data_IF_937765871674
#
_entry.id   IF_937765871674
#
_cell.length_a   1.000
_cell.length_b   1.000
_cell.length_c   1.000
_cell.angle_alpha   90.00
_cell.angle_beta   90.00
_cell.angle_gamma   90.00
#
_symmetry.space_group_name_H-M   'P 1'
#
loop_
_entity.id
_entity.type
_entity.pdbx_description
1 polymer ?
#
# COMPACT_ATOMS: atom_id res chain seq x y z
N UNK A 1 12.28 10.63 -2.32
CA UNK A 1 10.81 9.40 -3.13
C UNK A 1 10.48 10.14 -3.88
N UNK A 2 10.06 9.83 -5.11
CA UNK A 2 9.53 10.37 -6.49
C UNK A 2 7.88 10.44 -6.09
N UNK A 3 7.47 11.60 -7.33
CA UNK A 3 6.14 10.98 -7.53
C UNK A 3 6.17 9.77 -8.75
N UNK A 4 5.19 8.79 -8.36
CA UNK A 4 4.58 7.81 -9.48
C UNK A 4 3.36 7.74 -9.63
N UNK A 5 3.38 7.56 -11.12
CA UNK A 5 2.13 7.82 -11.85
C UNK A 5 1.59 6.83 -13.05
N UNK A 6 0.53 6.61 -13.49
CA UNK A 6 -0.44 5.30 -14.54
C UNK A 6 -0.84 6.61 -15.74
N UNK A 7 -1.97 6.17 -16.32
CA UNK A 7 -3.03 6.99 -16.94
C UNK A 7 -4.12 7.80 -16.18
N UNK A 8 -4.14 7.26 -15.08
CA UNK A 8 -5.26 7.77 -14.20
C UNK A 8 -5.16 8.01 -12.76
N UNK A 9 -3.94 7.20 -12.49
CA UNK A 9 -3.71 7.33 -10.65
C UNK A 9 -2.28 8.18 -10.70
N UNK A 10 -2.10 9.28 -9.79
CA UNK A 10 -1.25 9.89 -9.38
C UNK A 10 -0.77 9.56 -7.89
N UNK A 11 0.25 8.76 -7.24
CA UNK A 11 1.02 8.77 -6.10
C UNK A 11 1.78 9.72 -5.91
N UNK A 12 0.86 10.44 -5.44
CA UNK A 12 1.61 12.10 -4.82
C UNK A 12 2.62 11.70 -3.95
N UNK A 13 3.94 11.99 -3.27
CA UNK A 13 4.54 11.83 -2.24
C UNK A 13 3.92 12.62 -1.04
N UNK A 14 4.04 12.13 0.21
CA UNK A 14 3.41 12.27 1.41
C UNK A 14 3.86 13.75 1.96
N UNK A 15 5.08 14.29 1.51
CA UNK A 15 5.62 15.66 1.74
C UNK A 15 4.51 16.49 1.04
N UNK A 16 4.05 16.21 0.10
CA UNK A 16 3.10 17.24 -0.82
C UNK A 16 1.98 17.16 -0.28
N UNK A 17 1.38 15.97 0.06
CA UNK A 17 -0.03 15.78 0.73
C UNK A 17 -0.79 17.12 1.02
N UNK A 18 -0.37 17.68 1.81
CA UNK A 18 -0.85 19.20 2.00
C UNK A 18 -1.46 19.69 1.47
N UNK A 19 -0.89 19.75 -0.07
CA UNK A 19 -1.71 20.45 -1.13
C UNK A 19 -2.57 20.40 -1.42
N UNK A 20 -3.21 19.11 -1.13
CA UNK A 20 -4.21 18.53 -1.68
C UNK A 20 -5.36 19.49 -0.78
N UNK A 21 -6.83 19.71 -1.93
CA UNK A 21 -8.01 20.26 -1.05
C UNK A 21 -8.84 19.69 0.24
N UNK A 22 -8.46 19.98 1.34
CA UNK A 22 -9.44 19.31 2.25
C UNK A 22 -8.97 17.83 2.82
N UNK A 23 -7.79 17.55 1.76
CA UNK A 23 -7.12 15.91 2.55
C UNK A 23 -7.48 16.08 4.20
N UNK A 24 -6.63 16.98 4.81
CA UNK A 24 -7.47 16.62 6.49
C UNK A 24 -8.76 16.25 6.77
N UNK A 25 -9.88 16.35 6.42
CA UNK A 25 -11.08 16.18 6.24
C UNK A 25 -11.49 15.03 5.64
N UNK A 26 -10.84 14.28 4.39
CA UNK A 26 -10.94 13.29 3.85
C UNK A 26 -9.87 11.91 4.54
N UNK A 27 -9.13 12.36 5.11
CA UNK A 27 -8.12 11.33 5.63
C UNK A 27 -9.31 10.95 7.08
N UNK A 28 -9.99 12.07 7.81
CA UNK A 28 -10.59 12.11 9.12
C UNK A 28 -12.10 10.73 8.69
N UNK A 29 -12.87 11.24 6.96
CA UNK A 29 -13.74 10.67 6.95
C UNK A 29 -13.35 9.01 6.24
N UNK A 30 -12.27 9.06 6.01
CA UNK A 30 -11.86 7.35 5.31
C UNK A 30 -11.55 6.88 6.98
N UNK A 31 -10.63 7.59 7.99
CA UNK A 31 -10.27 6.61 9.35
C UNK A 31 -11.76 6.29 10.05
N UNK A 32 -12.69 6.82 9.72
CA UNK A 32 -13.63 6.50 10.78
C UNK A 32 -14.76 5.94 9.98
N UNK A 33 -14.66 5.45 8.64
CA UNK A 33 -15.64 3.97 7.74
C UNK A 33 -15.39 2.93 8.62
N UNK A 34 -16.24 2.08 8.75
CA UNK A 34 -16.44 0.84 10.04
C UNK A 34 -15.19 -0.10 8.62
N UNK A 35 -14.95 -0.26 7.34
CA UNK A 35 -14.65 -1.06 7.05
C UNK A 35 -12.83 -1.00 7.20
N UNK A 36 -12.44 0.63 7.67
CA UNK A 36 -11.49 0.56 7.85
C UNK A 36 -11.26 0.57 9.26
N UNK A 37 -12.04 0.86 9.70
CA UNK A 37 -11.58 0.68 11.31
C UNK A 37 -11.88 -1.28 11.51
N UNK A 38 -12.65 -1.82 11.03
CA UNK A 38 -12.26 -3.27 11.27
C UNK A 38 -11.16 -3.77 10.80
N UNK A 39 -10.43 -3.37 9.40
CA UNK A 39 -9.30 -3.89 8.91
C UNK A 39 -8.17 -3.45 9.68
N UNK A 40 -8.12 -1.81 10.24
CA UNK A 40 -6.91 -1.52 10.62
C UNK A 40 -6.33 -1.08 11.76
N UNK A 41 -5.63 -0.67 12.23
CA UNK A 41 -5.11 -0.68 13.85
C UNK A 41 -5.63 1.14 14.42
N UNK A 42 -5.99 2.24 13.16
CA UNK A 42 -6.15 3.38 12.83
C UNK A 42 -6.83 3.77 14.49
N UNK A 43 -6.76 4.76 15.15
CA UNK A 43 -7.71 5.03 16.28
C UNK A 43 -9.26 4.93 15.87
N UNK A 44 -10.12 4.74 17.33
CA UNK A 44 -11.47 5.03 17.11
C UNK A 44 -12.08 5.44 18.09
N UNK A 45 -12.86 6.67 18.04
CA UNK A 45 -12.96 7.61 16.90
C UNK A 45 -11.75 8.42 16.71
N UNK A 46 -11.54 8.31 14.78
CA UNK A 46 -10.72 8.91 14.16
C UNK A 46 -10.73 10.12 14.28
N UNK A 47 -10.11 10.99 15.13
CA UNK A 47 -9.86 13.12 15.26
C UNK A 47 -9.23 13.37 14.35
N UNK A 48 -9.44 15.13 14.79
CA UNK A 48 -8.88 16.32 13.88
C UNK A 48 -7.03 15.84 14.31
N UNK A 49 -6.81 15.52 15.93
CA UNK A 49 -5.43 15.36 15.68
C UNK A 49 -5.01 14.21 15.18
N UNK A 50 -5.20 13.30 15.01
CA UNK A 50 -5.12 12.38 14.64
C UNK A 50 -4.55 12.25 13.06
N UNK A 51 -5.11 13.08 12.60
CA UNK A 51 -5.04 13.57 11.29
C UNK A 51 -4.07 13.98 11.18
N UNK A 52 -3.63 15.28 12.21
CA UNK A 52 -2.76 16.28 12.41
C UNK A 52 -0.90 15.52 12.23
N UNK A 53 -1.85 14.57 12.91
CA UNK A 53 0.04 13.52 13.68
C UNK A 53 -0.08 12.52 12.77
N UNK A 54 -0.66 12.13 11.50
CA UNK A 54 -0.89 11.16 10.75
C UNK A 54 -0.06 12.01 9.34
N UNK A 55 -0.50 12.98 9.10
CA UNK A 55 -0.64 14.03 7.94
C UNK A 55 1.61 14.59 8.39
N UNK A 56 1.68 14.53 9.77
CA UNK A 56 3.24 15.10 10.30
C UNK A 56 3.81 14.59 10.31
N UNK A 57 4.02 13.22 10.45
CA UNK A 57 4.77 11.88 10.92
C UNK A 57 4.86 10.87 9.81
N UNK A 58 6.21 10.37 9.19
CA UNK A 58 6.17 9.27 8.14
C UNK A 58 7.63 8.68 9.21
N UNK A 59 6.76 7.52 9.91
CA UNK A 59 8.06 6.26 10.40
C UNK A 59 9.30 6.49 9.66
N UNK A 60 10.74 6.22 9.90
CA UNK A 60 12.02 6.49 9.80
C UNK A 60 11.94 5.33 8.75
N UNK A 61 12.65 5.22 7.33
CA UNK A 61 12.82 4.16 6.76
C UNK A 61 11.61 4.21 5.78
N UNK A 62 10.34 3.98 6.70
CA UNK A 62 9.13 4.54 5.46
C UNK A 62 8.92 5.00 4.31
N UNK A 63 8.79 4.93 3.17
CA UNK A 63 8.05 5.71 1.93
C UNK A 63 6.45 5.89 2.01
N UNK A 64 5.92 6.76 1.90
CA UNK A 64 4.65 7.00 1.92
C UNK A 64 4.32 7.79 0.68
N UNK A 65 3.07 7.53 0.15
CA UNK A 65 2.47 8.27 -1.38
C UNK A 65 0.68 8.23 -0.82
N UNK A 66 -0.18 9.26 -1.40
CA UNK A 66 -1.36 9.42 -1.08
C UNK A 66 -1.67 8.98 -3.05
N UNK A 67 -2.73 8.22 -2.81
CA UNK A 67 -3.77 7.98 -3.80
C UNK A 67 -4.24 9.38 -4.06
N UNK A 68 -4.16 10.17 -5.55
CA UNK A 68 -4.94 11.21 -5.69
C UNK A 68 -5.59 10.90 -7.44
N UNK A 69 -7.03 10.92 -7.39
CA UNK A 69 -7.91 11.13 -8.56
C UNK A 69 -8.67 12.10 -8.28
N UNK A 70 -8.75 12.82 -9.97
CA UNK A 70 -9.69 14.36 -9.55
C UNK A 70 -8.96 15.13 -8.47
N UNK A 71 -7.84 15.70 -8.54
CA UNK A 71 -6.97 16.19 -7.60
C UNK A 71 -7.49 16.03 -5.82
N UNK A 72 -8.41 14.55 -5.71
CA UNK A 72 -9.05 14.27 -4.31
C UNK A 72 -7.59 13.54 -3.56
N UNK A 73 -7.26 13.70 -2.45
CA UNK A 73 -7.25 12.49 -1.66
C UNK A 73 -7.93 11.25 -1.62
N UNK A 74 -7.60 10.18 -2.02
CA UNK A 74 -8.22 8.54 -2.42
C UNK A 74 -7.74 7.40 -1.31
N UNK A 75 -6.60 7.64 -0.65
CA UNK A 75 -6.26 7.21 -0.26
C UNK A 75 -4.94 6.75 0.29
N UNK A 76 -3.94 6.17 0.64
CA UNK A 76 -2.32 5.76 0.86
C UNK A 76 -1.74 4.42 0.53
N UNK A 77 -0.44 4.40 0.28
CA UNK A 77 0.11 3.00 0.68
C UNK A 77 1.69 3.83 1.04
N UNK A 78 2.07 2.39 1.43
CA UNK A 78 3.30 2.60 2.14
C UNK A 78 4.26 1.42 1.37
N UNK A 79 5.53 1.55 1.39
CA UNK A 79 6.93 0.99 1.63
C UNK A 79 7.65 0.72 2.52
N UNK A 80 7.57 -0.28 3.51
CA UNK A 80 8.64 -0.22 4.24
C UNK A 80 9.74 -1.12 4.68
N UNK A 81 10.50 -0.76 5.49
CA UNK A 81 11.65 -1.44 5.23
C UNK A 81 11.62 -2.85 5.13
N UNK A 82 12.47 -3.89 4.69
CA UNK A 82 12.27 -5.32 4.19
C UNK A 82 11.41 -5.32 2.78
N UNK A 83 10.57 -4.28 2.24
CA UNK A 83 9.93 -4.95 1.14
C UNK A 83 7.91 -4.90 1.54
N UNK A 84 8.02 -4.73 3.16
CA UNK A 84 6.56 -5.11 3.21
C UNK A 84 5.58 -3.67 3.23
N UNK A 85 4.41 -3.87 2.43
CA UNK A 85 3.67 -3.00 1.46
C UNK A 85 2.39 -3.09 2.37
N UNK A 86 2.01 -1.48 2.77
CA UNK A 86 0.60 -1.14 3.41
C UNK A 86 -0.11 -0.84 2.84
N UNK A 87 -1.41 -0.68 2.95
CA UNK A 87 -2.50 0.63 1.87
C UNK A 87 -3.62 0.58 2.22
N UNK A 88 -4.14 1.48 2.54
CA UNK A 88 -6.04 2.27 2.55
C UNK A 88 -5.97 2.78 1.51
N UNK A 89 -7.45 2.57 1.06
CA UNK A 89 -8.32 3.00 -0.05
C UNK A 89 -9.61 3.65 0.61
N UNK A 90 -10.15 5.06 0.59
CA UNK A 90 -10.92 5.76 1.21
C UNK A 90 -12.09 5.34 0.20
N UNK A 91 -13.42 4.98 0.98
CA UNK A 91 -15.02 4.35 0.98
C UNK A 91 -15.00 5.29 -0.61
N UNK A 92 -15.22 6.34 -1.32
CA UNK A 92 -15.44 6.79 -2.60
C UNK A 92 -14.47 6.45 -3.72
N UNK A 93 -13.03 5.89 -3.33
CA UNK A 93 -12.64 5.44 -4.13
C UNK A 93 -12.06 4.00 -4.34
N UNK A 94 -12.92 3.06 -3.73
CA UNK A 94 -13.23 1.51 -3.70
C UNK A 94 -14.34 1.11 -5.00
N UNK A 95 -13.16 0.05 -5.22
CA UNK A 95 -14.04 -0.45 -6.54
C UNK A 95 -13.44 -0.17 -8.01
N UNK A 96 -12.86 0.44 -8.14
CA UNK A 96 -11.77 1.38 -9.15
C UNK A 96 -10.62 0.90 -9.53
N UNK A 97 -10.30 -0.30 -8.80
CA UNK A 97 -8.41 -1.02 -8.71
C UNK A 97 -7.47 0.24 -8.98
N UNK A 98 -7.72 0.70 -8.34
CA UNK A 98 -6.81 1.92 -8.19
C UNK A 98 -5.38 1.22 -6.83
N UNK A 99 -5.89 0.64 -5.61
CA UNK A 99 -4.94 0.08 -5.13
C UNK A 99 -4.35 -0.98 -5.84
N UNK A 100 -4.70 -1.65 -6.41
CA UNK A 100 -4.20 -2.59 -7.54
C UNK A 100 -3.12 -2.25 -8.13
N UNK A 101 -2.92 -0.66 -9.09
CA UNK A 101 -2.27 0.18 -10.07
C UNK A 101 -1.30 0.33 -9.19
N UNK A 102 -1.55 0.81 -7.37
CA UNK A 102 -0.59 1.77 -6.92
C UNK A 102 0.50 0.90 -6.38
N UNK A 103 0.23 -0.58 -5.98
CA UNK A 103 0.77 -2.03 -5.72
C UNK A 103 2.08 -2.10 -6.68
N UNK A 104 1.47 -2.00 -8.57
CA UNK A 104 2.44 -2.27 -9.35
C UNK A 104 3.54 -0.82 -9.64
N UNK A 105 2.67 0.00 -9.75
CA UNK A 105 3.05 1.67 -9.32
C UNK A 105 4.79 1.27 -8.25
N UNK A 106 4.31 0.94 -6.64
CA UNK A 106 5.19 1.17 -6.05
C UNK A 106 6.27 0.23 -6.19
N UNK A 107 5.80 -1.25 -6.71
CA UNK A 107 6.30 -2.61 -6.86
C UNK A 107 7.83 -1.98 -7.78
N UNK A 108 7.47 -1.35 -8.60
CA UNK A 108 8.25 -1.44 -9.90
C UNK A 108 9.57 0.08 -9.71
N UNK A 109 9.13 0.95 -8.58
CA UNK A 109 10.15 1.79 -8.00
C UNK A 109 10.66 1.02 -6.89
N UNK A 110 10.12 -0.02 -6.12
CA UNK A 110 10.77 -1.00 -4.88
C UNK A 110 11.89 -2.14 -5.69
N UNK A 111 12.13 -2.25 -6.89
CA UNK A 111 12.53 -3.06 -7.58
C UNK A 111 13.82 -2.24 -8.25
N UNK A 112 13.51 -0.69 -8.57
CA UNK A 112 14.22 0.03 -8.85
C UNK A 112 15.42 0.65 -8.11
N UNK A 113 14.98 0.32 -6.86
CA UNK A 113 16.11 0.75 -5.29
C UNK A 113 16.42 -0.74 -5.32
N UNK A 114 16.75 -1.80 -5.90
CA UNK A 114 17.24 -3.36 -5.55
C UNK A 114 16.68 -4.03 -4.89
N UNK A 115 15.48 -4.04 -4.34
CA UNK A 115 13.95 -5.06 -3.30
C UNK A 115 14.13 -5.69 -4.67
N UNK A 116 14.16 -6.95 -4.61
CA UNK A 116 13.34 -8.35 -5.12
C UNK A 116 12.48 -9.22 -4.63
N UNK A 117 12.14 -8.63 -3.57
CA UNK A 117 10.66 -9.35 -3.14
C UNK A 117 10.38 -8.36 -2.49
N UNK A 118 8.68 -8.37 -2.46
CA UNK A 118 7.84 -7.34 -1.92
C UNK A 118 6.61 -8.32 -0.98
N UNK A 119 5.65 -7.68 0.16
CA UNK A 119 4.67 -8.71 0.68
C UNK A 119 4.18 -7.50 1.33
N UNK A 120 2.75 -8.66 1.20
CA UNK A 120 1.53 -7.92 1.95
C UNK A 120 1.11 -8.69 2.67
N UNK A 121 0.61 -8.36 4.17
CA UNK A 121 0.06 -8.95 5.32
C UNK A 121 -1.06 -8.74 4.97
N UNK A 122 -2.18 -9.61 4.87
CA UNK A 122 -3.97 -9.66 4.89
C UNK A 122 -4.31 -10.35 5.65
N UNK A 123 -5.60 -9.98 6.37
CA UNK A 123 -6.39 -11.04 7.31
C UNK A 123 -7.04 -12.00 6.57
N UNK A 124 -6.99 -13.35 6.63
CA UNK A 124 -7.96 -14.24 6.02
C UNK A 124 -9.07 -13.68 5.61
N UNK A 125 -9.55 -13.23 5.93
CA UNK A 125 -11.11 -13.36 5.87
C UNK A 125 -11.37 -11.94 5.75
N UNK A 126 -10.12 -11.00 5.00
CA UNK A 126 -10.12 -9.47 4.35
C UNK A 126 -10.38 -9.61 2.98
N UNK A 127 -11.15 -10.63 1.95
CA UNK A 127 -11.47 -11.27 0.93
C UNK A 127 -11.26 -9.73 -0.17
N UNK A 128 -11.73 -8.90 0.13
CA UNK A 128 -11.52 -7.64 -0.81
C UNK A 128 -9.90 -7.10 -1.01
N UNK A 129 -9.39 -7.16 0.36
CA UNK A 129 -7.61 -7.02 0.09
C UNK A 129 -7.00 -8.15 -0.58
N UNK A 130 -7.11 -9.39 -0.25
CA UNK A 130 -6.69 -10.89 -0.91
C UNK A 130 -6.96 -10.41 -2.43
N UNK A 131 -8.23 -10.40 -3.25
CA UNK A 131 -8.61 -9.83 -4.34
C UNK A 131 -7.62 -8.65 -5.23
N UNK A 132 -7.34 -7.69 -4.71
CA UNK A 132 -6.38 -6.68 -4.87
C UNK A 132 -4.97 -7.13 -4.73
N UNK A 133 -4.40 -7.69 -3.62
CA UNK A 133 -3.13 -8.24 -4.32
C UNK A 133 -3.21 -9.12 -5.30
N UNK A 134 -4.03 -10.27 -5.49
CA UNK A 134 -3.68 -10.94 -6.76
C UNK A 134 -3.80 -10.13 -7.96
N UNK A 135 -4.91 -9.16 -7.93
CA UNK A 135 -4.89 -8.15 -8.96
C UNK A 135 -4.43 -7.27 -9.56
N UNK A 136 -2.95 -7.00 -8.47
CA UNK A 136 -1.47 -6.77 -8.65
C UNK A 136 -0.44 -7.84 -8.72
N UNK A 137 -0.86 -9.11 -9.05
CA UNK A 137 0.34 -9.73 -9.27
C UNK A 137 0.96 -10.39 -8.08
N UNK A 138 0.46 -10.01 -6.75
CA UNK A 138 0.82 -10.76 -5.61
C UNK A 138 0.19 -12.68 -5.53
N UNK A 139 1.18 -13.71 -5.43
CA UNK A 139 1.21 -14.47 -5.29
C UNK A 139 0.59 -15.21 -3.32
N UNK A 140 -0.36 -15.87 -3.11
CA UNK A 140 -0.59 -16.09 -1.78
C UNK A 140 0.57 -17.56 -1.37
N UNK A 141 1.55 -16.96 -0.52
CA UNK A 141 2.64 -18.17 0.43
C UNK A 141 2.82 -17.95 1.66
N UNK A 142 1.14 -18.53 1.98
CA UNK A 142 1.04 -19.39 3.42
C UNK A 142 1.00 -18.30 4.12
N UNK A 143 0.67 -18.90 5.62
CA UNK A 143 0.20 -17.73 6.50
C UNK A 143 1.43 -17.61 7.77
N UNK A 144 1.16 -16.47 8.15
CA UNK A 144 2.19 -16.18 9.42
C UNK A 144 1.73 -16.67 10.69
N UNK A 145 3.04 -17.14 11.45
CA UNK A 145 3.15 -17.84 12.57
C UNK A 145 2.04 -17.14 13.58
N UNK A 146 2.08 -16.28 13.25
CA UNK A 146 1.20 -15.54 15.05
C UNK A 146 0.28 -14.50 13.89
N UNK A 147 -1.18 -14.65 14.83
CA UNK A 147 -2.00 -13.91 14.31
C UNK A 147 -2.58 -12.27 14.96
N UNK A 148 -3.04 -11.64 14.41
CA UNK A 148 -2.70 -10.03 14.41
C UNK A 148 -4.68 -9.65 15.15
N UNK A 149 -4.43 -9.42 16.69
CA UNK A 149 -5.67 -9.04 17.48
C UNK A 149 -5.82 -7.53 17.12
N UNK A 150 -6.75 -7.24 16.18
CA UNK A 150 -7.70 -6.21 15.54
C UNK A 150 -9.06 -5.98 16.47
N UNK A 151 -9.14 -5.31 17.63
CA UNK A 151 -10.37 -4.36 18.21
C UNK A 151 -11.24 -5.29 18.62
N UNK A 152 -10.51 -6.63 19.38
CA UNK A 152 -10.65 -7.82 20.04
C UNK A 152 -11.05 -9.10 19.11
N UNK A 153 -11.20 -9.01 17.56
CA UNK A 153 -10.43 -10.32 16.95
C UNK A 153 -9.37 -10.63 16.75
N UNK A 154 -9.20 -11.64 16.97
CA UNK A 154 -7.72 -12.50 16.29
C UNK A 154 -8.03 -12.86 14.61
N UNK A 155 -7.52 -12.19 14.22
CA UNK A 155 -7.45 -12.60 12.40
C UNK A 155 -6.09 -13.17 12.05
N UNK A 156 -5.95 -13.81 11.46
CA UNK A 156 -4.89 -15.11 11.18
C UNK A 156 -4.55 -14.56 10.02
N UNK A 157 -3.28 -13.93 9.78
CA UNK A 157 -2.79 -13.32 8.50
C UNK A 157 -2.26 -13.97 7.32
N UNK A 158 -2.94 -14.27 6.13
CA UNK A 158 -2.34 -14.66 4.96
C UNK A 158 -1.08 -13.46 4.43
N UNK A 159 0.31 -14.01 4.10
CA UNK A 159 1.42 -13.32 2.92
C UNK A 159 1.07 -13.73 1.62
N UNK A 160 1.06 -12.66 1.50
CA UNK A 160 1.08 -12.44 -0.28
C UNK A 160 2.76 -12.18 -0.56
N UNK A 161 2.82 -12.39 -1.84
CA UNK A 161 4.61 -12.17 -2.33
C UNK A 161 4.66 -11.79 -3.48
N UNK A 162 4.90 -10.91 -4.26
CA UNK A 162 5.64 -10.71 -5.16
C UNK A 162 7.32 -10.29 -5.39
N UNK A 163 7.63 -11.07 -6.68
CA UNK A 163 9.18 -11.13 -6.82
C UNK A 163 9.33 -10.53 -8.17
N UNK A 164 10.69 -9.59 -8.26
CA UNK A 164 10.50 -8.81 -9.13
C UNK A 164 10.90 -9.79 -10.30
N UNK A 165 10.92 -9.55 -11.55
CA UNK A 165 11.55 -10.26 -12.68
C UNK A 165 12.94 -10.77 -12.73
N UNK A 166 13.07 -12.15 -12.88
CA UNK A 166 14.76 -12.33 -13.08
C UNK A 166 15.00 -11.96 -14.56
N UNK A 167 16.35 -11.07 -14.20
CA UNK A 167 17.19 -10.32 -15.30
C UNK A 167 17.48 -11.43 -16.21
N UNK A 168 17.08 -11.52 -17.44
CA UNK A 168 18.02 -12.11 -18.34
C UNK A 168 19.43 -12.34 -18.43
N UNK A 169 19.55 -13.68 -18.22
CA UNK A 169 21.24 -14.28 -18.20
C UNK A 169 22.07 -13.55 -19.22
N UNK A 170 23.15 -12.81 -18.68
CA UNK A 170 23.95 -12.01 -19.73
C UNK A 170 24.50 -13.18 -20.92
N UNK A 171 23.93 -12.93 -21.96
CA UNK A 171 24.22 -13.89 -23.41
C UNK A 171 25.42 -14.46 -23.29
N UNK A 172 26.13 -15.49 -22.73
CA UNK A 172 27.40 -15.99 -22.71
C UNK A 172 27.48 -16.42 -24.37
N UNK A 173 28.15 -14.71 -25.17
CA UNK A 173 28.73 -15.74 -26.36
C UNK A 173 29.68 -16.31 -26.27
N UNK A 174 29.63 -17.49 -26.34
CA UNK A 174 30.09 -18.45 -26.53
C UNK A 174 31.29 -18.23 -27.95
N UNK A 175 32.96 -17.33 -27.81
CA UNK A 175 33.28 -17.38 -28.35
C UNK A 175 34.02 -18.68 -28.44
N UNK A 176 33.56 -19.56 -29.70
CA UNK A 176 34.22 -20.62 -29.96
C UNK A 176 35.41 -20.53 -31.01
N UNK A 177 36.88 -21.11 -30.97
CA UNK A 177 38.15 -20.40 -31.44
C UNK A 177 38.26 -20.43 -32.82
#
# INVERSE_FOLDING_TARGET
MPLLRDTELTLLPWREVESLPGVRADIIASCNDPVMVRWTTVPHPYTPEHADDFLAVVPEGVERWAYVVDVRYSGNIELRPGGVLGYSTAPWARGQGLTARALRLVAAHAYTQGLRRLELHIAVDNAASRRTAEKAGFTYDGLLPDPVRLRGHEDQMARYVLRAPEEPEPNSTSIAP
#
